data_IF_620956538225
#
_entry.id   IF_620956538225
#
_cell.length_a   1.000
_cell.length_b   1.000
_cell.length_c   1.000
_cell.angle_alpha   90.00
_cell.angle_beta   90.00
_cell.angle_gamma   90.00
#
_symmetry.space_group_name_H-M   'P 1'
#
loop_
_entity.id
_entity.type
_entity.pdbx_description
1 polymer ?
#
# COMPACT_ATOMS: atom_id res chain seq x y z
N UNK A 1 -1.92 2.72 9.60
CA UNK A 1 -0.46 3.04 9.44
C UNK A 1 0.38 3.95 10.11
N UNK A 2 1.28 3.49 10.43
CA UNK A 2 3.09 4.23 10.98
C UNK A 2 2.94 4.68 9.67
N UNK A 3 4.16 5.93 10.24
CA UNK A 3 4.81 6.84 9.04
C UNK A 3 5.95 5.90 8.69
N UNK A 4 6.56 5.09 9.26
CA UNK A 4 7.60 4.13 8.42
C UNK A 4 7.13 3.60 7.18
N UNK A 5 5.90 2.81 7.17
CA UNK A 5 5.43 1.94 6.19
C UNK A 5 5.21 2.97 4.76
N UNK A 6 4.64 4.17 5.47
CA UNK A 6 4.56 5.25 4.12
C UNK A 6 5.54 5.56 3.47
N UNK A 7 6.92 6.22 3.54
CA UNK A 7 8.41 6.27 3.36
C UNK A 7 8.39 5.22 3.01
N UNK A 8 8.49 3.61 3.24
CA UNK A 8 8.81 2.43 2.54
C UNK A 8 8.53 2.45 0.76
N UNK A 9 6.95 2.51 1.11
CA UNK A 9 5.76 2.19 0.10
C UNK A 9 6.39 3.70 -1.23
N UNK A 10 6.41 4.63 -0.51
CA UNK A 10 6.61 5.84 -1.44
C UNK A 10 8.46 5.78 -1.83
N UNK A 11 9.23 5.25 -1.34
CA UNK A 11 10.63 5.00 -1.45
C UNK A 11 10.13 4.06 -2.75
N UNK A 12 9.45 2.72 -2.64
CA UNK A 12 9.16 1.79 -3.64
C UNK A 12 8.52 2.87 -4.76
N UNK A 13 7.87 3.49 -4.57
CA UNK A 13 7.05 4.18 -5.98
C UNK A 13 8.20 5.05 -6.70
N UNK A 14 9.08 5.85 -6.04
CA UNK A 14 10.20 6.67 -6.44
C UNK A 14 11.24 5.79 -7.27
N UNK A 15 11.34 4.81 -7.21
CA UNK A 15 12.70 3.87 -7.62
C UNK A 15 12.20 2.86 -8.57
N UNK A 16 11.02 2.55 -8.48
CA UNK A 16 10.02 1.60 -9.48
C UNK A 16 9.11 2.26 -10.37
N UNK A 17 9.10 2.16 -11.57
CA UNK A 17 7.85 2.14 -13.05
C UNK A 17 7.59 1.23 -13.34
N UNK A 18 6.49 0.49 -12.57
CA UNK A 18 5.81 -0.72 -12.54
C UNK A 18 4.56 -0.35 -12.38
N UNK A 19 3.41 -1.24 -13.39
CA UNK A 19 2.10 -1.45 -12.51
C UNK A 19 1.71 -0.89 -10.98
N UNK A 20 2.56 -2.60 -10.28
CA UNK A 20 2.74 -1.95 -9.07
C UNK A 20 2.86 -0.63 -8.38
N UNK A 21 4.15 -0.03 -8.35
CA UNK A 21 4.10 1.48 -8.13
C UNK A 21 3.26 2.21 -8.43
N UNK A 22 2.38 2.30 -9.87
CA UNK A 22 0.98 3.15 -10.28
C UNK A 22 0.36 3.01 -8.99
N UNK A 23 -0.07 1.53 -8.76
CA UNK A 23 -1.19 1.15 -7.58
C UNK A 23 -1.29 1.88 -6.93
N UNK A 24 0.39 1.22 -5.99
CA UNK A 24 0.53 1.60 -4.61
C UNK A 24 0.69 3.11 -4.81
N UNK A 25 1.35 3.84 -5.38
CA UNK A 25 1.21 5.21 -5.40
C UNK A 25 0.14 6.09 -4.92
N UNK A 26 -1.49 5.60 -5.72
CA UNK A 26 -2.51 6.02 -5.53
C UNK A 26 -2.96 5.56 -3.85
N UNK A 27 -2.84 4.04 -3.63
CA UNK A 27 -3.10 3.84 -2.01
C UNK A 27 -2.69 4.40 -1.06
N UNK A 28 -1.33 4.65 -1.77
CA UNK A 28 -0.79 5.31 -0.85
C UNK A 28 -0.92 6.74 -0.55
N UNK A 29 -1.55 7.15 -1.57
CA UNK A 29 -1.98 8.87 -1.58
C UNK A 29 -3.18 8.83 -0.55
N UNK A 30 -4.02 7.91 -0.57
CA UNK A 30 -5.24 7.59 0.50
C UNK A 30 -4.94 7.85 1.84
N UNK A 31 -3.49 7.43 1.90
CA UNK A 31 -3.21 7.32 3.38
C UNK A 31 -3.13 8.36 4.38
N UNK A 32 -2.90 9.72 3.50
CA UNK A 32 -3.26 11.17 3.89
C UNK A 32 -4.36 11.66 4.09
N UNK A 33 -5.64 10.95 3.77
CA UNK A 33 -6.58 11.25 4.12
C UNK A 33 -7.27 10.53 5.42
N UNK A 34 -7.53 10.75 6.55
CA UNK A 34 -8.04 9.97 7.50
C UNK A 34 -9.48 9.28 7.36
N UNK A 35 -10.06 9.81 6.41
CA UNK A 35 -11.45 9.37 6.00
C UNK A 35 -11.89 8.95 4.85
N UNK A 36 -10.13 8.65 3.98
CA UNK A 36 -10.35 7.75 2.76
C UNK A 36 -10.56 6.09 3.20
N UNK A 37 -11.66 5.45 2.14
CA UNK A 37 -11.62 3.90 2.51
C UNK A 37 -11.41 3.60 0.61
N UNK A 38 -10.41 2.29 1.14
CA UNK A 38 -9.98 1.93 -0.55
C UNK A 38 -11.66 1.21 -0.81
N UNK A 39 -12.02 0.68 -1.87
CA UNK A 39 -12.80 -0.22 -2.56
C UNK A 39 -12.21 -1.27 -2.21
N UNK A 40 -13.69 -2.15 -2.66
CA UNK A 40 -13.54 -4.05 -2.72
C UNK A 40 -12.40 -4.65 -3.61
N UNK A 41 -12.65 -4.03 -4.38
CA UNK A 41 -11.62 -4.16 -5.37
C UNK A 41 -9.92 -3.46 -5.06
N UNK A 42 -9.89 -2.76 -4.38
CA UNK A 42 -8.41 -1.79 -4.01
C UNK A 42 -7.95 -3.14 -2.77
N UNK A 43 -8.68 -3.35 -2.59
CA UNK A 43 -8.68 -4.62 -1.19
C UNK A 43 -7.98 -5.94 -1.82
N UNK A 44 -8.70 -6.03 -2.75
CA UNK A 44 -8.17 -7.49 -3.69
C UNK A 44 -6.75 -7.27 -4.41
N UNK A 45 -7.27 -5.75 -4.98
CA UNK A 45 -5.45 -6.01 -5.51
C UNK A 45 -4.42 -5.89 -4.46
N UNK A 46 -4.93 -5.36 -3.51
CA UNK A 46 -3.73 -5.46 -2.40
C UNK A 46 -3.49 -6.15 -1.78
N UNK A 47 -4.37 -7.59 -1.48
CA UNK A 47 -4.15 -8.34 -1.08
C UNK A 47 -3.27 -9.37 -1.69
N UNK A 48 -3.54 -9.49 -3.17
CA UNK A 48 -2.96 -10.17 -4.22
C UNK A 48 -1.56 -9.52 -4.45
N UNK A 49 -1.14 -8.34 -3.97
CA UNK A 49 0.12 -7.26 -4.10
C UNK A 49 0.89 -8.33 -2.86
N UNK A 50 0.42 -7.83 -1.73
CA UNK A 50 1.36 -8.72 -0.16
C UNK A 50 1.77 -9.98 -0.55
N UNK A 51 0.80 -11.09 -0.73
CA UNK A 51 1.01 -12.22 -1.22
C UNK A 51 1.87 -12.59 -2.36
N UNK A 52 2.16 -11.93 -3.21
CA UNK A 52 3.39 -12.00 -4.50
C UNK A 52 4.86 -10.72 -4.33
N UNK A 53 4.21 -10.35 -2.57
CA UNK A 53 6.00 -9.98 -2.34
C UNK A 53 6.66 -10.56 -1.91
N UNK A 54 7.86 -10.05 -1.75
CA UNK A 54 9.25 -11.20 -1.42
C UNK A 54 10.22 -9.83 -0.37
N UNK A 55 10.05 -8.81 -0.47
CA UNK A 55 10.63 -7.91 0.17
C UNK A 55 9.81 -8.13 1.44
N UNK A 56 10.49 -8.49 3.04
CA UNK A 56 9.67 -8.62 3.72
C UNK A 56 9.71 -6.95 4.61
N UNK A 57 10.61 -6.34 4.05
CA UNK A 57 10.17 -3.96 4.62
C UNK A 57 8.59 -4.23 3.64
N UNK A 58 9.10 -4.09 2.70
CA UNK A 58 8.03 -3.63 1.97
C UNK A 58 6.55 -4.16 2.09
N UNK A 59 6.32 -5.47 2.48
CA UNK A 59 5.40 -6.69 2.67
C UNK A 59 4.82 -6.12 3.92
N UNK A 60 5.75 -5.98 4.87
CA UNK A 60 5.01 -5.31 5.69
C UNK A 60 4.66 -4.05 6.06
N UNK A 61 4.80 -2.88 5.53
CA UNK A 61 3.96 -1.68 4.94
C UNK A 61 3.43 -1.88 4.15
N UNK A 62 2.86 -2.82 3.54
CA UNK A 62 1.61 -2.88 2.54
C UNK A 62 0.44 -3.72 3.47
N UNK A 63 1.03 -4.43 4.62
CA UNK A 63 0.23 -4.96 5.39
C UNK A 63 -0.63 -3.92 6.23
N UNK A 64 -0.02 -2.79 6.80
CA UNK A 64 -0.45 -1.92 7.74
C UNK A 64 -0.68 -1.04 6.35
N UNK A 65 -0.85 -0.42 5.09
CA UNK A 65 -1.04 -0.06 4.22
C UNK A 65 -3.20 -0.74 4.14
N UNK A 66 -2.87 -1.90 4.21
CA UNK A 66 -4.41 -2.64 3.75
C UNK A 66 -5.25 -2.37 5.38
N UNK A 67 -4.51 -2.63 6.73
CA UNK A 67 -5.38 -2.33 7.52
C UNK A 67 -5.76 -1.01 8.20
N UNK A 68 -4.77 0.27 7.35
CA UNK A 68 -5.26 1.40 7.45
C UNK A 68 -6.24 1.64 6.42
N UNK A 69 -6.55 1.11 5.36
CA UNK A 69 -7.57 1.44 4.90
C UNK A 69 -9.09 0.78 4.58
N UNK A 70 -8.99 -0.43 5.22
CA UNK A 70 -9.81 -1.51 5.10
C UNK A 70 -10.88 -1.59 6.50
N UNK A 71 -10.05 -1.43 7.50
CA UNK A 71 -9.94 -1.59 8.84
C UNK A 71 -11.20 -2.74 9.37
N UNK A 72 -10.58 -3.94 9.04
CA UNK A 72 -10.99 -5.23 9.19
C UNK A 72 -10.95 -5.23 11.17
#
# INVERSE_FOLDING_TARGET
MEEISRIVIEHYCNTHRTKKAEILSRLVAMSYDLSAEGTDADAIELEELIDRERNPELKEALIDLDEFLFRY
#
